data_IF_134423240372
#
_entry.id   IF_134423240372
#
_cell.length_a   1.000
_cell.length_b   1.000
_cell.length_c   1.000
_cell.angle_alpha   90.00
_cell.angle_beta   90.00
_cell.angle_gamma   90.00
#
_symmetry.space_group_name_H-M   'P 1'
#
loop_
_entity.id
_entity.type
_entity.pdbx_description
1 polymer ?
#
# COMPACT_ATOMS: atom_id res chain seq x y z
N UNK A 1 11.59 24.92 4.16
CA UNK A 1 10.14 24.61 4.82
C UNK A 1 10.57 23.91 6.18
N UNK A 2 11.65 23.30 7.04
CA UNK A 2 11.87 23.16 8.50
C UNK A 2 11.12 24.37 9.51
N UNK A 3 11.71 25.08 8.75
CA UNK A 3 11.27 26.61 9.77
C UNK A 3 9.78 26.81 9.88
N UNK A 4 9.17 25.63 9.03
CA UNK A 4 7.60 26.15 9.30
C UNK A 4 7.15 24.88 9.53
N UNK A 5 7.27 23.87 9.59
CA UNK A 5 7.06 22.33 9.61
C UNK A 5 5.79 22.02 8.92
N UNK A 6 6.53 22.46 7.60
CA UNK A 6 5.30 22.08 6.55
C UNK A 6 5.65 20.87 5.53
N UNK A 7 4.61 19.68 5.59
CA UNK A 7 4.73 18.93 5.35
C UNK A 7 3.59 18.56 3.58
N UNK A 8 4.04 18.32 2.45
CA UNK A 8 3.47 18.46 1.18
C UNK A 8 1.98 17.71 1.29
N UNK A 9 0.88 18.13 1.22
CA UNK A 9 -0.15 17.83 1.02
C UNK A 9 0.11 16.75 -0.55
N UNK A 10 0.43 15.67 -0.73
CA UNK A 10 0.36 14.33 -1.72
C UNK A 10 -1.20 13.84 -2.13
N UNK A 11 -2.52 14.39 -1.20
CA UNK A 11 -3.97 14.34 -2.23
C UNK A 11 -4.31 15.26 -2.69
N UNK A 12 -3.47 16.26 -2.36
CA UNK A 12 -4.19 17.79 -3.13
C UNK A 12 -3.23 17.55 -4.46
N UNK A 13 -1.92 17.72 -4.53
CA UNK A 13 -0.59 17.64 -5.57
C UNK A 13 -1.74 16.41 -6.30
N UNK A 14 -1.95 15.34 -6.17
CA UNK A 14 -2.44 13.83 -6.57
C UNK A 14 -3.81 14.80 -7.54
N UNK A 15 -4.32 15.16 -6.63
CA UNK A 15 -5.49 15.44 -7.44
C UNK A 15 -5.70 16.79 -8.61
N UNK A 16 -4.69 17.33 -8.28
CA UNK A 16 -3.92 18.43 -9.42
C UNK A 16 -3.48 17.58 -11.07
N UNK A 17 -2.67 16.52 -10.45
CA UNK A 17 -1.90 15.90 -11.47
C UNK A 17 -2.43 15.25 -12.52
N UNK A 18 -3.83 14.64 -11.53
CA UNK A 18 -4.65 13.52 -11.93
C UNK A 18 -3.55 12.19 -11.82
N UNK A 19 -2.95 12.16 -11.29
CA UNK A 19 -2.43 10.81 -10.74
C UNK A 19 -2.25 10.50 -9.56
N UNK A 20 -2.48 9.70 -9.39
CA UNK A 20 -2.16 9.34 -7.88
C UNK A 20 -0.94 9.22 -6.85
N UNK A 21 0.24 8.68 -8.41
CA UNK A 21 1.46 7.96 -7.54
C UNK A 21 1.40 6.81 -6.79
N UNK A 22 0.52 6.20 -6.99
CA UNK A 22 -0.06 4.85 -6.01
C UNK A 22 -0.15 3.93 -6.45
N UNK A 23 0.61 2.18 -6.42
CA UNK A 23 0.18 1.29 -6.42
C UNK A 23 -0.39 0.54 -5.83
N UNK A 24 -1.36 -0.28 -6.03
CA UNK A 24 -2.12 -1.11 -5.21
C UNK A 24 -1.97 -2.11 -5.31
N UNK A 25 -1.70 -3.48 -4.08
CA UNK A 25 -1.76 -4.36 -4.23
C UNK A 25 -3.19 -5.11 -3.33
N UNK A 26 -3.62 -5.64 -3.74
CA UNK A 26 -5.20 -6.27 -3.72
C UNK A 26 -4.47 -7.97 -2.84
N UNK A 27 -5.05 -7.97 -2.39
CA UNK A 27 -4.52 -9.59 -1.32
C UNK A 27 -6.11 -10.54 -1.56
N UNK A 28 -5.82 -11.86 -1.67
CA UNK A 28 -6.81 -12.62 -1.42
C UNK A 28 -7.86 -12.26 -0.49
N UNK A 29 -9.25 -13.08 -0.29
CA UNK A 29 -9.73 -13.30 0.81
C UNK A 29 -9.32 -14.23 1.75
N UNK A 30 -9.01 -13.86 2.93
CA UNK A 30 -8.54 -14.52 4.01
C UNK A 30 -9.60 -15.38 4.25
N UNK A 31 -9.39 -17.02 4.26
CA UNK A 31 -10.45 -17.92 4.64
C UNK A 31 -10.06 -18.15 5.78
N UNK A 32 -9.00 -18.07 6.63
CA UNK A 32 -9.19 -18.30 8.32
C UNK A 32 -8.02 -17.70 8.99
N UNK A 33 -7.59 -17.80 9.85
CA UNK A 33 -6.07 -17.32 10.62
C UNK A 33 -4.98 -17.32 10.29
N UNK A 34 -4.44 -18.96 9.68
CA UNK A 34 -3.45 -18.86 8.64
C UNK A 34 -3.23 -18.32 7.19
N UNK A 35 -4.06 -17.62 6.44
CA UNK A 35 -4.41 -18.10 5.22
C UNK A 35 -3.32 -16.85 4.85
N UNK A 36 -2.64 -15.51 5.35
CA UNK A 36 -2.21 -14.01 4.53
C UNK A 36 -1.12 -13.73 5.43
N UNK A 37 -1.70 -13.70 6.65
CA UNK A 37 -1.17 -12.68 7.77
C UNK A 37 0.38 -13.66 8.33
N UNK A 38 -0.02 -14.58 8.47
CA UNK A 38 1.21 -15.76 8.71
C UNK A 38 2.23 -16.43 7.70
N UNK A 39 1.42 -15.88 6.97
CA UNK A 39 2.68 -16.58 5.16
C UNK A 39 3.80 -15.68 5.33
N UNK A 40 5.09 -16.43 5.40
CA UNK A 40 6.03 -15.30 4.97
C UNK A 40 6.27 -15.11 3.45
N UNK A 41 5.70 -15.45 2.92
CA UNK A 41 6.02 -15.76 0.96
C UNK A 41 5.07 -14.34 0.82
N UNK A 42 4.25 -14.04 1.24
CA UNK A 42 3.28 -12.59 0.85
C UNK A 42 3.91 -11.22 1.52
N UNK A 43 4.55 -11.69 2.69
CA UNK A 43 5.14 -10.85 3.12
C UNK A 43 6.37 -10.16 2.78
N UNK A 44 7.45 -11.17 2.48
CA UNK A 44 8.25 -10.66 1.58
C UNK A 44 8.01 -10.28 0.25
N UNK A 45 7.03 -10.75 -0.42
CA UNK A 45 6.88 -10.35 -1.85
C UNK A 45 6.08 -8.78 -1.65
N UNK A 46 5.37 -8.70 -0.66
CA UNK A 46 5.20 -6.97 -0.49
C UNK A 46 5.98 -6.42 0.21
N UNK A 47 7.11 -6.16 0.46
CA UNK A 47 8.58 -5.54 1.02
C UNK A 47 9.01 -5.25 0.04
N UNK A 48 9.18 -6.45 -1.25
CA UNK A 48 10.16 -6.39 -2.45
C UNK A 48 9.65 -5.78 -3.63
N UNK A 49 8.34 -5.06 -3.45
CA UNK A 49 7.44 -4.58 -4.48
C UNK A 49 7.26 -3.21 -3.72
N UNK A 50 7.75 -2.87 -2.65
CA UNK A 50 7.65 -2.25 -1.70
C UNK A 50 8.75 -1.20 -1.83
N UNK A 51 9.91 -2.08 -1.99
CA UNK A 51 11.22 -1.05 -1.86
C UNK A 51 11.63 -0.44 -3.25
N UNK A 52 11.07 -1.47 -4.18
CA UNK A 52 11.01 -0.53 -5.54
C UNK A 52 9.96 0.44 -6.15
N UNK A 53 8.62 0.12 -5.64
CA UNK A 53 7.53 1.38 -4.98
C UNK A 53 8.74 2.63 -4.86
N UNK A 54 9.44 2.79 -3.50
CA UNK A 54 9.41 3.57 -2.67
C UNK A 54 10.66 3.96 -3.81
N UNK A 55 11.55 3.32 -4.59
CA UNK A 55 12.92 3.89 -4.95
C UNK A 55 12.25 4.93 -6.65
N UNK A 56 10.90 4.84 -7.08
CA UNK A 56 10.49 5.27 -7.69
C UNK A 56 9.11 6.36 -7.28
N UNK A 57 9.64 6.82 -6.18
CA UNK A 57 8.39 8.29 -5.68
C UNK A 57 7.28 7.20 -5.63
N UNK A 58 6.72 6.45 -5.82
CA UNK A 58 5.05 5.28 -5.46
C UNK A 58 4.75 4.81 -4.16
N UNK A 59 3.80 5.65 -3.59
CA UNK A 59 3.07 4.51 -2.98
C UNK A 59 2.59 3.43 -3.00
N UNK A 60 2.74 2.84 -1.61
CA UNK A 60 2.00 1.23 -1.81
C UNK A 60 0.47 1.31 -0.94
N UNK A 61 -0.27 1.04 -1.61
CA UNK A 61 -1.90 0.83 -0.80
C UNK A 61 -1.89 -0.84 -1.02
N UNK A 62 -2.39 -1.32 -0.15
CA UNK A 62 -2.78 -2.54 0.54
C UNK A 62 -4.19 -2.92 0.57
N UNK A 63 -5.00 -3.65 0.03
CA UNK A 63 -5.92 -3.74 0.20
C UNK A 63 -6.56 -5.73 0.29
N UNK A 64 -7.29 -5.97 0.98
CA UNK A 64 -7.51 -7.43 1.28
C UNK A 64 -9.02 -7.51 2.35
N UNK A 65 -9.61 -8.63 1.96
CA UNK A 65 -10.82 -8.62 2.51
C UNK A 65 -10.78 -9.97 3.65
N UNK A 66 -12.00 -10.04 4.09
CA UNK A 66 -12.31 -11.37 5.16
C UNK A 66 -13.80 -11.75 4.90
N UNK A 67 -13.69 -13.30 4.52
CA UNK A 67 -15.02 -13.82 4.11
C UNK A 67 -15.74 -13.50 5.82
N UNK A 68 -17.02 -12.95 5.25
CA UNK A 68 -18.00 -13.01 6.31
C UNK A 68 -18.70 -14.72 6.14
N UNK A 69 -18.98 -15.16 7.37
CA UNK A 69 -19.47 -16.94 7.14
C UNK A 69 -20.66 -16.15 7.14
N UNK A 70 -21.13 -17.30 6.40
CA UNK A 70 -22.87 -17.62 6.58
C UNK A 70 -23.27 -18.66 7.21
#
# INVERSE_FOLDING_TARGET
>A
MEKLDYSPNYSAQNLVNRTTNTIGIVLPVREGQDSLGNNPFFMQIIQDISSVCSEHDYMVSLASGRTVGR
#
